data_IF_639254477051
#
_entry.id   IF_639254477051
#
_cell.length_a   1.000
_cell.length_b   1.000
_cell.length_c   1.000
_cell.angle_alpha   90.00
_cell.angle_beta   90.00
_cell.angle_gamma   90.00
#
_symmetry.space_group_name_H-M   'P 1'
#
loop_
_entity.id
_entity.type
_entity.pdbx_description
1 polymer ?
#
# COMPACT_ATOMS: atom_id res chain seq x y z
N UNK A 1 42.50 53.99 45.00
CA UNK A 1 41.27 54.81 44.99
C UNK A 1 40.80 54.56 43.27
N UNK A 2 39.19 54.05 43.23
CA UNK A 2 38.21 54.38 41.94
C UNK A 2 38.56 52.86 41.19
N UNK A 3 37.73 52.67 40.13
CA UNK A 3 35.98 52.15 40.57
C UNK A 3 35.65 51.40 39.69
N UNK A 4 35.22 50.13 39.75
CA UNK A 4 34.29 50.05 38.48
C UNK A 4 34.12 49.60 37.00
N UNK A 5 34.21 48.15 36.80
CA UNK A 5 33.30 48.01 36.22
C UNK A 5 33.08 46.03 35.50
N UNK A 6 31.60 45.87 36.23
CA UNK A 6 31.35 44.50 35.42
C UNK A 6 31.17 44.61 34.07
N UNK A 7 31.74 43.69 33.14
CA UNK A 7 31.15 43.29 32.01
C UNK A 7 30.99 42.01 31.88
N UNK A 8 30.25 41.32 32.13
CA UNK A 8 29.87 39.74 31.92
C UNK A 8 29.85 39.69 30.46
N UNK A 9 30.27 38.79 29.87
CA UNK A 9 30.86 38.22 28.67
C UNK A 9 30.18 36.75 28.44
N UNK A 10 28.99 36.87 29.04
CA UNK A 10 27.71 36.33 28.28
C UNK A 10 28.17 35.98 27.01
N UNK A 11 29.14 35.25 26.34
CA UNK A 11 28.76 34.83 25.16
C UNK A 11 28.07 33.59 24.50
N UNK A 12 26.62 34.10 25.02
CA UNK A 12 25.60 33.07 24.51
C UNK A 12 26.02 32.41 23.12
N UNK A 13 26.22 31.09 23.26
CA UNK A 13 26.80 30.59 22.02
C UNK A 13 24.92 30.29 21.19
N UNK A 14 24.55 30.69 20.50
CA UNK A 14 23.34 30.68 19.72
C UNK A 14 24.00 29.69 18.87
N UNK A 15 23.50 28.41 19.31
CA UNK A 15 23.21 27.62 18.22
C UNK A 15 21.67 27.33 17.56
N UNK A 16 22.71 27.62 16.30
CA UNK A 16 21.57 27.76 15.19
C UNK A 16 20.46 26.84 15.35
N UNK A 17 19.43 27.03 15.01
CA UNK A 17 18.31 25.64 15.04
C UNK A 17 19.05 24.86 14.20
N UNK A 18 18.78 23.60 14.59
CA UNK A 18 19.94 22.21 14.01
C UNK A 18 18.24 22.20 13.61
N UNK A 19 18.59 21.98 11.77
CA UNK A 19 17.29 21.76 10.89
C UNK A 19 17.46 20.21 10.88
N UNK A 20 16.29 20.03 11.85
CA UNK A 20 16.37 17.93 12.26
C UNK A 20 16.51 17.29 10.43
N UNK A 21 16.90 16.83 10.36
CA UNK A 21 16.97 16.19 9.15
C UNK A 21 16.06 14.77 9.77
N UNK A 22 15.59 14.59 8.63
CA UNK A 22 13.96 13.79 9.05
C UNK A 22 15.04 12.06 9.11
N UNK A 23 14.38 11.76 10.03
CA UNK A 23 14.77 10.20 10.60
C UNK A 23 14.03 9.35 10.90
N UNK A 24 14.06 8.06 10.85
CA UNK A 24 13.63 7.01 10.94
C UNK A 24 12.56 7.24 12.40
N UNK A 25 11.04 6.59 12.58
CA UNK A 25 10.57 6.30 11.48
C UNK A 25 10.28 7.08 10.03
N UNK A 26 10.43 8.37 9.76
CA UNK A 26 10.23 8.89 8.77
C UNK A 26 11.47 8.26 7.54
N UNK A 27 11.10 8.92 6.47
CA UNK A 27 11.83 7.73 4.96
C UNK A 27 11.29 9.03 3.93
N UNK A 28 12.04 8.91 2.66
CA UNK A 28 11.86 9.52 1.39
C UNK A 28 11.74 8.64 0.37
N UNK A 29 10.52 8.91 -0.32
CA UNK A 29 10.22 8.09 -1.66
C UNK A 29 10.28 9.13 -2.79
N UNK A 30 11.57 9.29 -3.49
CA UNK A 30 11.53 10.10 -4.50
C UNK A 30 11.97 9.20 -5.91
N UNK A 31 11.23 9.59 -7.12
CA UNK A 31 10.64 8.94 -8.55
C UNK A 31 12.24 10.17 -9.13
N UNK A 32 12.87 8.64 -9.45
CA UNK A 32 14.41 9.30 -10.35
C UNK A 32 13.62 9.71 -11.75
N UNK A 33 14.61 10.11 -12.47
CA UNK A 33 14.24 10.55 -14.05
C UNK A 33 13.99 8.98 -14.84
N UNK A 34 14.66 8.30 -14.50
CA UNK A 34 14.30 6.49 -14.66
C UNK A 34 13.21 6.41 -14.80
N UNK A 35 12.22 6.58 -13.96
CA UNK A 35 11.02 6.05 -13.48
C UNK A 35 11.25 5.29 -12.36
N UNK A 36 12.45 5.18 -11.62
CA UNK A 36 12.56 4.15 -10.78
C UNK A 36 12.30 4.97 -9.87
N UNK A 37 11.52 4.53 -8.06
CA UNK A 37 11.56 4.98 -7.25
C UNK A 37 12.74 4.54 -6.06
N UNK A 38 13.25 5.14 -5.91
CA UNK A 38 14.15 5.33 -4.77
C UNK A 38 14.07 5.63 -3.31
N UNK A 39 13.47 4.99 -2.58
CA UNK A 39 13.01 4.79 -1.00
C UNK A 39 15.09 5.07 -0.45
N UNK A 40 14.72 6.15 0.61
CA UNK A 40 15.63 6.44 1.46
C UNK A 40 15.40 6.51 2.95
N UNK A 41 15.96 6.63 3.83
CA UNK A 41 16.14 6.78 5.19
C UNK A 41 17.41 7.06 5.85
N UNK A 42 17.17 7.29 6.96
CA UNK A 42 18.56 7.99 8.02
C UNK A 42 17.93 6.65 9.47
N UNK A 43 19.06 6.14 9.57
CA UNK A 43 18.79 5.13 11.09
C UNK A 43 19.58 5.82 11.95
N UNK A 44 18.30 6.32 13.30
CA UNK A 44 19.26 6.60 14.49
C UNK A 44 19.22 5.97 15.57
N UNK A 45 18.70 4.67 15.48
CA UNK A 45 18.03 3.78 16.68
C UNK A 45 19.49 3.27 17.28
N UNK A 46 19.94 2.98 18.35
CA UNK A 46 21.19 2.37 18.47
C UNK A 46 20.78 1.05 18.47
N UNK A 47 19.82 0.41 18.20
CA UNK A 47 19.76 -1.49 18.50
C UNK A 47 18.55 -1.36 17.22
N UNK A 48 18.88 -1.80 15.62
CA UNK A 48 17.77 -2.65 15.16
C UNK A 48 18.12 -3.92 14.47
N UNK A 49 16.93 -4.64 14.88
CA UNK A 49 17.52 -6.21 14.31
C UNK A 49 16.73 -6.25 12.75
N UNK A 50 15.84 -5.63 12.66
CA UNK A 50 15.59 -5.79 10.89
C UNK A 50 14.98 -4.23 10.68
N UNK A 51 14.74 -4.07 8.82
CA UNK A 51 14.02 -2.97 8.57
C UNK A 51 14.11 -3.79 7.14
N UNK A 52 12.24 -3.74 7.08
CA UNK A 52 11.88 -4.45 5.78
C UNK A 52 11.11 -3.09 4.53
N UNK A 53 11.22 -2.83 3.53
CA UNK A 53 10.31 -2.12 2.78
C UNK A 53 9.18 -2.61 2.71
N UNK A 54 8.31 -2.08 2.09
CA UNK A 54 6.86 -2.49 1.93
C UNK A 54 6.50 -1.85 1.00
N UNK A 55 5.47 -2.08 -0.21
CA UNK A 55 5.41 -1.72 -1.06
C UNK A 55 3.18 -1.31 -1.65
N UNK A 56 2.87 -1.00 -1.51
CA UNK A 56 1.36 -1.04 -2.02
C UNK A 56 0.53 -0.19 -3.28
N UNK A 57 -0.14 -0.64 -3.87
CA UNK A 57 -1.02 0.67 -4.32
C UNK A 57 -2.36 1.21 -3.97
N UNK A 58 -2.08 0.77 -2.76
CA UNK A 58 -3.59 1.59 -1.96
C UNK A 58 -2.41 2.29 -0.52
N UNK A 59 -2.69 3.17 -0.42
CA UNK A 59 -2.32 4.21 0.91
C UNK A 59 -2.29 3.61 2.27
N UNK A 60 -2.92 2.51 2.28
CA UNK A 60 -3.82 1.90 3.58
C UNK A 60 -3.68 0.27 3.88
N UNK A 61 -4.21 -0.19 2.69
CA UNK A 61 -4.05 -1.67 2.35
C UNK A 61 -3.02 -2.39 2.09
N UNK A 62 -3.23 -3.60 1.84
CA UNK A 62 -2.58 -4.97 0.77
C UNK A 62 -0.42 -4.22 0.26
N UNK A 63 0.04 -4.23 1.61
CA UNK A 63 1.32 -3.93 2.02
C UNK A 63 2.28 -5.17 1.56
N UNK A 64 3.13 -5.17 0.23
CA UNK A 64 3.78 -6.45 0.26
C UNK A 64 5.18 -6.32 0.40
N UNK A 65 6.22 -6.83 0.90
CA UNK A 65 7.72 -6.95 1.23
C UNK A 65 8.70 -6.77 0.10
N UNK A 66 8.63 -5.78 -0.14
CA UNK A 66 9.87 -5.69 -1.54
C UNK A 66 10.84 -6.74 -1.34
N UNK A 67 11.50 -5.97 -0.18
CA UNK A 67 13.25 -6.06 0.03
C UNK A 67 13.05 -6.31 2.09
N UNK A 68 13.85 -6.81 2.61
CA UNK A 68 14.38 -6.74 3.79
C UNK A 68 15.99 -6.50 3.64
N UNK A 69 16.11 -5.68 4.59
CA UNK A 69 18.17 -4.67 3.99
C UNK A 69 18.77 -5.87 4.81
N UNK A 70 19.63 -6.10 3.53
CA UNK A 70 20.50 -6.79 4.75
C UNK A 70 21.47 -6.40 6.07
N UNK A 71 22.00 -5.06 5.80
CA UNK A 71 22.46 -4.73 6.98
C UNK A 71 20.98 -3.83 7.81
N UNK A 72 20.50 -3.41 8.63
CA UNK A 72 19.64 -2.21 9.09
C UNK A 72 20.16 -1.51 10.12
N UNK A 73 21.59 -1.65 10.70
CA UNK A 73 22.65 -0.65 11.74
C UNK A 73 23.16 0.43 10.74
N UNK A 74 23.02 0.28 9.29
CA UNK A 74 24.19 1.07 8.57
C UNK A 74 22.85 2.66 8.75
N UNK A 75 23.93 3.80 8.97
CA UNK A 75 23.18 5.23 9.21
C UNK A 75 22.19 5.68 8.20
N UNK A 76 22.72 5.91 6.97
CA UNK A 76 22.03 5.73 5.86
C UNK A 76 21.81 5.01 4.90
N UNK A 77 20.55 4.82 4.16
CA UNK A 77 20.64 3.54 3.49
C UNK A 77 19.29 4.29 2.48
N UNK A 78 19.77 3.60 1.16
CA UNK A 78 18.27 3.19 0.54
C UNK A 78 17.95 1.79 -0.56
N UNK A 79 16.65 2.04 -1.43
CA UNK A 79 16.76 0.94 -2.27
C UNK A 79 16.01 1.84 -3.11
N UNK A 80 16.29 1.21 -4.41
CA UNK A 80 15.74 1.43 -5.81
C UNK A 80 14.53 0.65 -6.02
N UNK A 81 13.50 0.72 -6.39
CA UNK A 81 12.43 -0.20 -6.93
C UNK A 81 12.28 -0.33 -8.66
N UNK A 82 12.68 -0.73 -9.35
CA UNK A 82 12.09 -1.01 -10.48
C UNK A 82 11.50 -1.46 -10.96
N UNK A 83 10.62 -2.41 -10.52
CA UNK A 83 9.18 -3.10 -10.54
C UNK A 83 8.35 -2.11 -10.46
N UNK A 84 8.55 -1.04 -9.54
CA UNK A 84 7.23 0.09 -9.09
C UNK A 84 7.49 1.48 -10.06
N UNK A 85 7.40 0.95 -11.82
CA UNK A 85 6.86 1.45 -12.73
C UNK A 85 5.65 2.86 -12.32
N UNK A 86 5.36 3.96 -11.85
CA UNK A 86 4.78 4.86 -11.58
C UNK A 86 4.36 6.04 -10.32
N UNK A 87 3.66 6.67 -10.80
CA UNK A 87 3.72 8.04 -9.98
C UNK A 87 2.24 7.35 -8.76
N UNK A 88 1.95 6.26 -8.41
CA UNK A 88 0.78 5.36 -7.66
C UNK A 88 1.34 4.72 -6.90
N UNK A 89 2.46 4.41 -6.44
CA UNK A 89 2.75 3.72 -5.30
C UNK A 89 3.38 4.02 -4.11
N UNK A 90 2.34 3.28 -2.70
CA UNK A 90 2.83 3.79 -1.73
C UNK A 90 3.50 3.03 -1.35
N UNK A 91 4.49 3.34 -0.25
CA UNK A 91 5.67 2.81 0.27
C UNK A 91 5.50 2.88 2.03
N UNK A 92 5.99 1.64 3.08
CA UNK A 92 5.98 1.75 4.24
C UNK A 92 7.12 0.97 4.54
N UNK A 93 7.85 1.54 5.85
CA UNK A 93 8.91 0.61 6.48
C UNK A 93 8.38 -0.18 7.64
N UNK A 94 8.74 -1.68 7.87
CA UNK A 94 8.53 -2.15 9.11
C UNK A 94 10.08 -2.07 9.54
N UNK A 95 9.97 -1.63 10.88
CA UNK A 95 11.37 -2.07 11.54
C UNK A 95 11.33 -2.21 13.17
N UNK A 96 11.98 -3.73 13.26
CA UNK A 96 11.88 -4.18 14.40
C UNK A 96 13.48 -4.05 15.33
N UNK A 97 13.23 -3.70 16.40
CA UNK A 97 14.00 -2.94 17.31
C UNK A 97 14.65 -4.38 18.36
N UNK A 98 15.96 -4.02 18.67
CA UNK A 98 16.50 -4.66 19.70
C UNK A 98 15.89 -5.84 20.44
N UNK A 99 14.60 -4.96 21.21
CA UNK A 99 13.88 -5.83 22.52
C UNK A 99 12.45 -5.96 22.04
N UNK A 100 13.08 -6.50 20.36
CA UNK A 100 11.57 -7.46 20.12
C UNK A 100 10.28 -6.06 20.40
N UNK A 101 10.38 -5.05 20.13
CA UNK A 101 9.20 -4.21 19.80
C UNK A 101 9.27 -3.72 18.07
N UNK A 102 8.21 -3.41 17.45
CA UNK A 102 8.70 -3.08 16.28
C UNK A 102 7.50 -2.10 16.21
N UNK A 103 7.48 -1.05 14.86
CA UNK A 103 6.84 0.21 14.35
C UNK A 103 6.25 -0.11 12.85
N UNK A 104 5.58 0.75 12.18
CA UNK A 104 5.61 0.70 11.14
C UNK A 104 5.29 2.48 10.48
N UNK A 105 5.94 2.72 9.96
CA UNK A 105 6.35 4.09 9.39
C UNK A 105 4.75 4.41 8.63
N UNK A 106 4.81 5.28 8.45
CA UNK A 106 3.37 6.52 8.18
C UNK A 106 3.85 6.11 6.39
N UNK A 107 2.55 5.75 5.73
CA UNK A 107 2.62 5.65 4.31
C UNK A 107 3.00 6.84 3.48
N UNK A 108 3.92 6.40 2.95
CA UNK A 108 3.79 7.33 1.62
C UNK A 108 4.21 7.09 0.20
N UNK A 109 3.48 8.14 -0.79
CA UNK A 109 3.33 8.43 -1.84
C UNK A 109 4.80 8.42 -2.62
N UNK A 110 5.30 8.06 -3.62
CA UNK A 110 6.51 8.27 -4.48
C UNK A 110 6.29 9.85 -4.84
N UNK A 111 7.00 10.74 -4.21
CA UNK A 111 7.41 11.91 -5.50
C UNK A 111 8.46 12.60 -6.08
N UNK A 112 7.94 12.99 -6.87
CA UNK A 112 9.06 13.54 -8.32
C UNK A 112 10.05 14.23 -7.51
N UNK A 113 11.51 13.97 -7.80
CA UNK A 113 12.64 14.68 -7.17
C UNK A 113 13.07 15.82 -7.41
N UNK A 114 12.12 16.77 -8.87
CA UNK A 114 11.78 17.77 -8.45
C UNK A 114 11.35 18.70 -7.54
N UNK A 115 9.78 18.00 -7.07
CA UNK A 115 9.03 18.42 -5.97
C UNK A 115 10.02 18.51 -4.60
N UNK A 116 10.49 17.06 -4.68
CA UNK A 116 11.35 16.76 -3.04
C UNK A 116 12.88 17.93 -2.93
N UNK A 117 13.41 18.53 -3.85
CA UNK A 117 14.33 19.39 -3.77
C UNK A 117 13.28 20.52 -3.60
N UNK A 118 11.74 20.93 -3.48
CA UNK A 118 11.45 21.78 -3.39
C UNK A 118 10.46 22.45 -1.87
N UNK A 119 10.13 21.18 -0.78
CA UNK A 119 9.40 21.41 -0.02
C UNK A 119 10.18 21.82 1.43
N UNK A 120 9.68 22.82 1.80
CA UNK A 120 9.56 23.08 3.40
C UNK A 120 8.71 21.90 3.94
N UNK A 121 8.77 21.85 5.13
CA UNK A 121 7.93 20.37 5.88
C UNK A 121 6.22 21.02 5.66
N UNK A 122 5.60 20.58 5.34
CA UNK A 122 4.40 20.15 4.87
C UNK A 122 3.31 20.66 6.59
N UNK A 123 2.12 21.50 6.13
CA UNK A 123 1.52 21.61 7.52
C UNK A 123 0.63 20.84 7.61
N UNK A 124 -0.09 20.93 8.56
CA UNK A 124 -1.21 19.66 8.77
C UNK A 124 -2.58 19.83 8.11
N UNK A 125 -2.82 21.17 7.72
CA UNK A 125 -3.54 21.75 6.54
C UNK A 125 -3.54 21.82 5.44
N UNK A 126 -2.66 21.61 4.59
CA UNK A 126 -1.95 20.69 3.75
C UNK A 126 -2.46 19.54 3.77
N UNK A 127 -2.15 18.86 4.50
CA UNK A 127 -2.04 17.07 4.82
C UNK A 127 -4.21 17.19 4.78
N UNK A 128 -4.75 17.78 5.31
CA UNK A 128 -6.11 17.91 5.17
C UNK A 128 -6.47 18.33 4.04
N UNK A 129 -5.91 19.51 3.30
CA UNK A 129 -6.48 19.82 1.75
C UNK A 129 -6.31 18.75 0.83
N UNK A 130 -5.07 17.95 0.85
CA UNK A 130 -4.63 16.68 0.35
C UNK A 130 -5.90 15.47 0.62
N UNK A 131 -5.92 15.19 1.74
CA UNK A 131 -7.38 14.17 1.65
C UNK A 131 -8.39 14.81 1.20
N UNK A 132 -8.82 16.11 1.49
CA UNK A 132 -10.17 16.84 0.32
C UNK A 132 -9.83 16.29 -1.16
N UNK A 133 -8.98 16.52 -1.67
CA UNK A 133 -8.28 16.40 -2.91
C UNK A 133 -8.50 14.71 -3.76
N UNK A 134 -8.41 13.99 -2.92
CA UNK A 134 -8.47 12.40 -3.24
C UNK A 134 -10.13 12.08 -3.29
N UNK A 135 -11.10 13.03 -2.54
CA UNK A 135 -12.20 12.77 -2.51
C UNK A 135 -12.92 13.25 -4.12
N UNK A 136 -12.23 14.06 -4.95
CA UNK A 136 -13.00 14.76 -6.04
C UNK A 136 -12.52 13.60 -7.49
N UNK A 137 -13.67 13.46 -7.66
CA UNK A 137 -13.95 12.43 -9.21
C UNK A 137 -13.58 13.10 -10.42
N UNK A 138 -12.99 14.63 -10.28
CA UNK A 138 -12.38 15.41 -11.22
C UNK A 138 -10.96 15.23 -11.38
N UNK A 139 -10.43 14.44 -13.00
CA UNK A 139 -9.19 14.65 -12.94
C UNK A 139 -8.67 15.15 -14.63
N UNK A 140 -7.26 16.14 -14.15
CA UNK A 140 -6.91 16.54 -15.20
C UNK A 140 -5.75 15.75 -16.28
N UNK A 141 -6.07 15.27 -17.06
CA UNK A 141 -4.51 15.19 -18.00
C UNK A 141 -3.59 16.35 -18.39
N UNK A 142 -2.10 16.40 -17.76
CA UNK A 142 -1.12 16.80 -17.83
C UNK A 142 -0.99 16.56 -19.92
N UNK A 143 -0.66 17.36 -20.43
CA UNK A 143 0.16 17.10 -21.21
C UNK A 143 1.40 18.03 -21.49
N UNK A 144 2.50 17.42 -21.38
CA UNK A 144 3.76 18.07 -21.02
C UNK A 144 4.23 18.66 -22.38
N UNK A 145 4.39 19.78 -22.16
CA UNK A 145 5.27 20.88 -23.19
C UNK A 145 5.66 22.03 -22.33
N UNK A 146 7.27 21.96 -22.33
CA UNK A 146 8.16 22.64 -21.68
C UNK A 146 7.96 24.16 -21.63
N UNK A 147 8.43 24.70 -20.49
CA UNK A 147 8.80 26.29 -20.58
C UNK A 147 8.07 26.89 -19.96
N UNK A 148 6.89 27.43 -19.00
CA UNK A 148 7.41 28.59 -18.06
C UNK A 148 6.92 28.76 -16.81
N UNK A 149 7.49 29.45 -15.62
CA UNK A 149 7.18 29.24 -14.22
C UNK A 149 5.97 30.18 -14.28
N UNK A 150 4.92 29.50 -13.37
CA UNK A 150 3.81 30.69 -12.91
C UNK A 150 4.03 31.37 -11.95
N UNK A 151 4.28 32.68 -12.56
CA UNK A 151 4.99 33.76 -11.13
C UNK A 151 2.95 34.47 -10.70
N UNK A 152 2.82 34.19 -9.36
CA UNK A 152 1.34 34.93 -8.84
C UNK A 152 2.22 36.26 -8.47
N UNK A 153 1.18 37.42 -8.84
CA UNK A 153 1.55 38.80 -8.49
C UNK A 153 0.03 38.86 -8.26
N UNK A 154 0.23 40.11 -6.95
CA UNK A 154 -1.39 40.36 -6.55
C UNK A 154 -2.16 41.46 -7.01
N UNK A 155 -3.35 41.60 -6.73
CA UNK A 155 -4.23 42.76 -7.83
C UNK A 155 -3.81 43.76 -7.26
N UNK A 156 -3.71 45.00 -7.95
CA UNK A 156 -3.40 46.51 -7.61
C UNK A 156 -3.22 47.43 -9.06
N UNK A 157 -4.31 47.70 -9.06
CA UNK A 157 -3.97 48.78 -10.27
C UNK A 157 -4.02 48.64 -11.98
N UNK A 158 -5.37 47.95 -12.18
CA UNK A 158 -5.85 48.99 -13.84
C UNK A 158 -5.02 49.04 -14.81
N UNK A 159 -5.24 48.87 -16.01
CA UNK A 159 -5.66 49.33 -17.75
C UNK A 159 -6.57 48.51 -18.16
N UNK A 160 -7.46 48.72 -19.15
CA UNK A 160 -8.33 48.08 -19.80
C UNK A 160 -7.78 47.97 -21.31
N UNK A 161 -7.89 46.36 -22.28
CA UNK A 161 -8.00 46.51 -23.61
C UNK A 161 -9.30 45.42 -23.43
N UNK A 162 -10.27 45.82 -23.92
CA UNK A 162 -11.71 45.50 -24.99
C UNK A 162 -11.86 43.85 -25.07
N UNK A 163 -13.48 43.54 -24.64
CA UNK A 163 -13.52 42.81 -25.41
C UNK A 163 -13.45 41.99 -26.64
N UNK A 164 -13.56 40.40 -26.69
CA UNK A 164 -13.66 39.94 -27.19
C UNK A 164 -13.81 38.40 -26.40
N UNK A 165 -15.02 37.88 -25.65
CA UNK A 165 -15.22 37.19 -24.18
C UNK A 165 -15.41 36.05 -25.49
N UNK A 166 -14.62 35.27 -26.40
CA UNK A 166 -15.14 33.95 -27.55
C UNK A 166 -15.62 32.80 -26.15
N UNK A 167 -16.89 32.45 -25.85
CA UNK A 167 -16.89 31.71 -24.99
C UNK A 167 -16.42 30.22 -25.15
N UNK A 168 -15.46 30.16 -24.68
CA UNK A 168 -14.49 28.70 -24.77
C UNK A 168 -15.48 26.94 -25.09
N UNK A 169 -15.76 26.42 -26.43
CA UNK A 169 -15.91 25.87 -26.62
C UNK A 169 -15.16 24.24 -25.84
N UNK A 170 -16.36 23.50 -25.31
CA UNK A 170 -15.64 22.13 -24.37
C UNK A 170 -16.12 21.38 -25.07
N UNK A 171 -15.20 20.36 -25.59
CA UNK A 171 -15.34 19.27 -26.57
C UNK A 171 -15.98 18.03 -25.38
N UNK A 172 -16.51 17.19 -25.51
CA UNK A 172 -16.58 15.85 -24.69
C UNK A 172 -16.29 14.81 -25.56
N UNK A 173 -15.89 13.75 -25.04
CA UNK A 173 -15.80 12.29 -25.57
C UNK A 173 -16.20 11.43 -24.89
N UNK A 174 -16.00 10.13 -25.44
CA UNK A 174 -16.47 9.14 -24.62
C UNK A 174 -15.83 7.96 -25.73
N UNK A 175 -14.75 7.59 -24.90
CA UNK A 175 -13.62 6.41 -25.91
C UNK A 175 -13.12 7.56 -26.62
N UNK A 176 -13.51 7.00 -28.02
CA UNK A 176 -12.40 7.86 -29.17
C UNK A 176 -13.78 8.49 -30.04
N UNK A 177 -15.06 8.25 -29.34
CA UNK A 177 -16.11 9.32 -30.27
C UNK A 177 -16.22 10.83 -29.51
N UNK A 178 -16.74 11.40 -29.91
CA UNK A 178 -17.18 12.59 -29.94
C UNK A 178 -18.48 13.11 -29.19
N UNK A 179 -18.82 13.05 -28.54
CA UNK A 179 -20.23 13.02 -27.85
C UNK A 179 -20.98 14.38 -28.05
N UNK A 180 -20.43 15.42 -27.25
CA UNK A 180 -21.02 17.17 -27.24
C UNK A 180 -20.07 18.61 -27.39
N UNK A 181 -20.43 19.70 -28.24
CA UNK A 181 -19.91 20.35 -27.66
C UNK A 181 -20.46 21.49 -27.02
N UNK A 182 -19.72 22.11 -25.89
CA UNK A 182 -20.61 23.29 -24.83
C UNK A 182 -20.01 24.26 -24.79
N UNK A 183 -20.51 25.06 -24.67
CA UNK A 183 -19.65 26.04 -24.06
C UNK A 183 -19.70 26.27 -22.73
N UNK A 184 -18.83 27.15 -22.05
CA UNK A 184 -19.16 26.93 -20.58
C UNK A 184 -19.64 26.67 -19.28
N UNK A 185 -20.84 27.68 -19.70
CA UNK A 185 -22.15 27.51 -19.08
C UNK A 185 -22.61 26.23 -19.08
N UNK A 186 -22.81 25.71 -20.21
CA UNK A 186 -23.58 24.30 -20.52
C UNK A 186 -22.38 23.34 -19.84
N UNK A 187 -21.37 23.30 -20.23
CA UNK A 187 -20.44 22.47 -19.59
C UNK A 187 -20.51 22.37 -18.27
N UNK A 188 -20.89 23.81 -17.50
CA UNK A 188 -20.83 23.34 -15.46
C UNK A 188 -22.03 22.14 -15.56
N UNK A 189 -23.23 22.65 -15.78
CA UNK A 189 -24.19 21.89 -15.98
C UNK A 189 -24.18 20.35 -16.00
N UNK A 190 -23.63 20.14 -17.17
CA UNK A 190 -23.32 18.60 -17.94
C UNK A 190 -22.54 18.23 -16.96
N UNK A 191 -21.16 18.67 -16.28
CA UNK A 191 -20.19 18.19 -15.22
C UNK A 191 -21.05 18.03 -14.13
N UNK A 192 -22.12 18.57 -13.63
CA UNK A 192 -22.81 18.37 -12.10
C UNK A 192 -23.58 17.40 -12.02
N UNK A 193 -24.24 17.25 -14.09
CA UNK A 193 -25.10 16.01 -14.17
C UNK A 193 -24.41 14.48 -13.86
N UNK A 194 -23.30 14.82 -14.63
CA UNK A 194 -22.44 13.47 -14.67
C UNK A 194 -22.12 12.77 -12.92
N UNK A 195 -21.61 14.05 -12.30
CA UNK A 195 -21.05 14.00 -10.80
C UNK A 195 -22.16 13.23 -9.93
N UNK A 196 -23.25 13.60 -9.90
CA UNK A 196 -24.64 13.68 -9.60
C UNK A 196 -25.64 12.30 -9.58
N UNK A 197 -25.64 12.27 -11.01
CA UNK A 197 -26.59 10.72 -11.86
C UNK A 197 -25.63 9.81 -12.13
N UNK A 198 -24.37 9.42 -12.11
CA UNK A 198 -23.84 8.95 -12.79
C UNK A 198 -22.46 8.13 -11.73
N UNK A 199 -21.95 6.90 -12.43
CA UNK A 199 -20.61 6.70 -11.59
C UNK A 199 -19.62 6.69 -12.72
N UNK A 200 -19.48 7.57 -13.46
CA UNK A 200 -18.62 7.59 -14.46
C UNK A 200 -17.60 8.32 -14.10
N UNK A 201 -16.38 8.78 -14.42
CA UNK A 201 -15.15 9.70 -14.19
C UNK A 201 -14.82 10.55 -15.03
N UNK A 202 -14.97 11.54 -15.12
CA UNK A 202 -14.69 12.81 -16.00
C UNK A 202 -12.90 12.95 -16.18
N UNK A 203 -12.42 13.34 -16.80
CA UNK A 203 -10.81 13.27 -17.40
C UNK A 203 -10.66 14.45 -18.46
N UNK A 204 -10.08 15.54 -17.96
CA UNK A 204 -9.84 16.79 -18.62
C UNK A 204 -9.06 16.41 -19.79
N UNK A 205 -8.84 15.78 -20.70
CA UNK A 205 -7.73 15.72 -21.48
C UNK A 205 -6.60 16.73 -22.20
N UNK A 206 -7.40 17.36 -22.29
CA UNK A 206 -6.86 19.36 -22.94
C UNK A 206 -7.75 20.29 -21.93
N UNK A 207 -7.52 21.71 -22.32
CA UNK A 207 -7.70 22.98 -22.00
C UNK A 207 -9.36 22.88 -21.84
N UNK A 208 -9.89 21.96 -23.67
CA UNK A 208 -11.11 22.65 -23.97
C UNK A 208 -11.60 20.54 -24.45
N UNK A 209 -11.23 19.69 -23.70
CA UNK A 209 -11.48 18.49 -24.37
C UNK A 209 -11.46 17.85 -23.04
N UNK A 210 -12.74 16.97 -23.08
CA UNK A 210 -13.01 16.16 -21.43
C UNK A 210 -13.51 14.87 -22.04
N UNK A 211 -13.28 13.68 -21.42
CA UNK A 211 -13.29 12.38 -21.31
C UNK A 211 -14.12 11.77 -20.46
N UNK A 212 -15.13 11.01 -20.61
CA UNK A 212 -15.86 10.17 -19.60
C UNK A 212 -15.29 8.87 -19.83
N UNK A 213 -15.28 8.11 -18.59
CA UNK A 213 -14.72 6.88 -18.40
C UNK A 213 -16.02 6.27 -17.45
N UNK A 214 -16.47 5.21 -18.17
CA UNK A 214 -17.50 4.46 -17.16
C UNK A 214 -16.95 3.70 -16.60
N UNK A 215 -17.81 3.61 -15.32
CA UNK A 215 -17.64 2.95 -14.15
C UNK A 215 -17.89 1.56 -14.68
N UNK A 216 -16.60 0.70 -14.60
CA UNK A 216 -16.62 -0.71 -14.51
C UNK A 216 -16.20 -1.33 -13.07
N UNK A 217 -17.54 -1.91 -12.74
CA UNK A 217 -17.27 -2.29 -11.45
C UNK A 217 -16.07 -3.55 -11.04
N UNK A 218 -15.31 -3.42 -9.78
CA UNK A 218 -14.24 -4.41 -10.53
C UNK A 218 -15.29 -5.82 -9.91
N UNK A 219 -15.03 -6.53 -10.95
CA UNK A 219 -15.55 -8.29 -10.96
C UNK A 219 -14.55 -8.76 -9.36
N UNK A 220 -16.13 -9.10 -8.88
CA UNK A 220 -15.37 -9.87 -7.32
C UNK A 220 -14.81 -11.56 -7.49
N UNK A 221 -13.72 -11.28 -7.84
CA UNK A 221 -12.87 -12.98 -7.78
C UNK A 221 -13.23 -13.32 -6.31
N UNK A 222 -14.13 -14.76 -6.74
CA UNK A 222 -13.76 -15.51 -5.48
C UNK A 222 -12.39 -15.98 -5.05
N UNK A 223 -11.46 -15.13 -4.52
CA UNK A 223 -10.46 -16.07 -4.13
C UNK A 223 -10.73 -16.54 -2.91
N UNK A 224 -10.78 -18.42 -2.75
CA UNK A 224 -11.34 -19.07 -1.99
C UNK A 224 -10.00 -19.28 -0.85
N UNK A 225 -10.20 -18.36 -0.25
CA UNK A 225 -9.16 -18.39 0.84
C UNK A 225 -8.80 -19.33 2.13
N UNK A 226 -7.82 -19.70 1.84
CA UNK A 226 -7.75 -21.18 2.71
C UNK A 226 -7.93 -21.00 4.00
N UNK A 227 -9.02 -21.95 4.67
CA UNK A 227 -9.44 -22.05 5.74
C UNK A 227 -8.89 -23.41 6.63
N UNK A 228 -7.88 -23.19 7.45
CA UNK A 228 -7.73 -24.40 8.47
C UNK A 228 -8.99 -24.96 9.44
N UNK A 229 -9.02 -26.34 9.04
CA UNK A 229 -9.55 -27.52 9.57
C UNK A 229 -9.72 -27.28 11.24
N UNK A 230 -10.87 -27.34 11.86
CA UNK A 230 -10.79 -27.44 13.21
C UNK A 230 -10.17 -28.81 14.17
N UNK A 231 -11.14 -29.99 12.54
CA UNK A 231 -10.46 -31.38 12.83
C UNK A 231 -9.24 -32.03 12.67
N UNK A 232 -8.82 -31.41 11.15
CA UNK A 232 -7.25 -31.99 11.17
C UNK A 232 -6.41 -30.86 10.64
N UNK A 233 -5.50 -30.91 11.66
CA UNK A 233 -4.86 -29.57 11.37
C UNK A 233 -3.05 -29.95 11.56
N UNK A 234 -2.25 -29.07 11.16
CA UNK A 234 -1.01 -29.39 11.40
C UNK A 234 -0.61 -28.17 12.91
N UNK A 235 -0.13 -29.12 13.78
CA UNK A 235 0.42 -28.84 14.95
C UNK A 235 1.62 -27.61 14.75
N UNK A 236 1.97 -26.97 16.18
CA UNK A 236 3.56 -26.45 16.38
C UNK A 236 4.66 -27.13 15.91
N UNK A 237 4.82 -28.37 16.46
CA UNK A 237 5.65 -29.17 16.04
C UNK A 237 5.75 -30.13 14.80
N UNK A 238 5.09 -29.19 13.74
CA UNK A 238 4.51 -30.39 12.58
C UNK A 238 3.65 -31.34 12.51
N UNK A 239 3.88 -31.76 13.38
CA UNK A 239 3.08 -33.22 13.22
C UNK A 239 1.42 -32.84 13.07
N UNK A 240 0.86 -33.94 12.59
CA UNK A 240 -0.94 -33.82 12.02
C UNK A 240 -2.07 -34.24 13.30
N UNK A 241 -2.42 -32.74 13.86
CA UNK A 241 -3.45 -33.50 14.64
C UNK A 241 -4.78 -33.74 14.26
N UNK A 242 -5.58 -35.03 14.43
CA UNK A 242 -6.92 -34.91 14.34
C UNK A 242 -7.64 -35.33 15.94
N UNK A 243 -8.50 -33.95 16.06
CA UNK A 243 -8.92 -33.87 16.94
C UNK A 243 -10.59 -34.10 16.93
N UNK A 244 -11.15 -35.02 17.29
CA UNK A 244 -12.69 -35.77 16.77
C UNK A 244 -13.02 -35.74 18.19
N UNK A 245 -14.35 -34.69 18.84
CA UNK A 245 -14.31 -34.64 20.12
C UNK A 245 -15.56 -36.10 20.78
N UNK A 246 -16.27 -36.44 19.73
CA UNK A 246 -17.06 -37.63 19.36
C UNK A 246 -16.83 -38.95 19.46
N UNK A 247 -15.19 -39.14 19.02
CA UNK A 247 -14.78 -40.88 18.86
C UNK A 247 -15.09 -41.60 19.20
N UNK A 248 -15.41 -41.34 20.70
CA UNK A 248 -15.69 -42.22 21.33
C UNK A 248 -16.73 -43.22 20.84
N UNK A 249 -17.65 -42.36 20.52
CA UNK A 249 -19.11 -42.80 19.97
C UNK A 249 -19.20 -42.81 18.48
N UNK A 250 -18.96 -42.36 17.83
CA UNK A 250 -18.96 -41.91 15.91
C UNK A 250 -17.54 -43.22 15.43
N UNK A 251 -18.18 -43.76 14.48
CA UNK A 251 -16.92 -43.97 13.72
C UNK A 251 -15.96 -42.83 12.82
N UNK A 252 -15.05 -42.54 12.71
CA UNK A 252 -14.51 -41.78 11.80
C UNK A 252 -13.83 -42.11 10.96
N UNK A 253 -12.93 -41.87 10.10
CA UNK A 253 -12.33 -42.51 8.98
C UNK A 253 -11.72 -40.99 8.31
N UNK A 254 -10.16 -40.79 8.36
CA UNK A 254 -9.83 -40.26 7.71
C UNK A 254 -8.71 -40.39 6.29
N UNK A 255 -9.47 -39.72 5.38
CA UNK A 255 -7.76 -40.06 4.18
C UNK A 255 -7.42 -39.04 3.58
N UNK A 256 -5.58 -39.27 3.41
CA UNK A 256 -4.39 -38.06 3.18
C UNK A 256 -4.65 -38.36 1.87
N UNK A 257 -4.22 -37.10 0.78
CA UNK A 257 -3.98 -37.46 -0.44
C UNK A 257 -2.58 -36.45 -0.88
N UNK A 258 -2.16 -36.96 -1.54
CA UNK A 258 -0.84 -35.76 -2.04
C UNK A 258 -2.05 -34.75 -2.99
N UNK A 259 -1.13 -33.26 -3.45
CA UNK A 259 -2.13 -32.75 -4.18
C UNK A 259 -2.41 -33.11 -5.23
N UNK A 260 -2.38 -33.85 -6.03
CA UNK A 260 -2.66 -34.67 -7.50
C UNK A 260 -3.63 -35.50 -7.29
N UNK A 261 -4.07 -35.78 -5.99
CA UNK A 261 -5.17 -36.74 -5.50
C UNK A 261 -4.62 -38.15 -4.96
N UNK A 262 -3.45 -38.48 -5.59
CA UNK A 262 -2.73 -39.96 -5.09
C UNK A 262 -3.08 -40.29 -4.04
N UNK A 263 -3.54 -41.47 -3.20
CA UNK A 263 -3.69 -41.42 -1.78
C UNK A 263 -2.64 -42.10 -1.31
N UNK A 264 -2.46 -41.72 0.04
CA UNK A 264 -1.06 -41.49 0.82
C UNK A 264 -1.21 -42.22 2.03
N UNK A 265 -2.20 -41.96 3.00
CA UNK A 265 -2.71 -42.77 3.96
C UNK A 265 -4.19 -42.94 4.54
N UNK A 266 -4.59 -44.25 5.19
CA UNK A 266 -5.94 -44.21 5.28
C UNK A 266 -5.80 -44.44 7.00
N UNK A 267 -6.47 -43.93 7.53
CA UNK A 267 -6.79 -44.15 9.09
C UNK A 267 -8.32 -44.59 9.35
N UNK A 268 -8.86 -45.51 9.82
CA UNK A 268 -10.20 -46.08 10.01
C UNK A 268 -10.64 -46.11 11.34
N UNK A 269 -11.77 -46.15 11.70
CA UNK A 269 -12.25 -46.59 12.83
C UNK A 269 -11.48 -45.95 14.11
N UNK A 270 -10.99 -45.03 13.89
CA UNK A 270 -10.67 -43.65 14.68
C UNK A 270 -11.19 -43.54 16.28
N UNK A 271 -11.16 -44.00 17.36
CA UNK A 271 -11.59 -44.12 18.63
C UNK A 271 -11.17 -43.03 19.62
N UNK A 272 -10.17 -42.56 19.42
CA UNK A 272 -9.20 -41.43 20.40
C UNK A 272 -10.04 -40.38 19.78
N UNK A 273 -10.12 -38.76 20.83
CA UNK A 273 -10.31 -38.00 20.99
C UNK A 273 -9.56 -37.15 20.44
N UNK A 274 -8.51 -37.24 20.08
CA UNK A 274 -6.93 -36.83 19.67
C UNK A 274 -6.18 -37.90 19.02
N UNK A 275 -6.14 -37.67 18.08
CA UNK A 275 -4.61 -38.31 17.69
C UNK A 275 -3.70 -38.11 16.60
N UNK A 276 -2.47 -38.20 16.92
CA UNK A 276 -1.57 -37.58 16.73
C UNK A 276 -0.92 -37.96 15.82
N UNK A 277 -0.55 -37.86 14.25
CA UNK A 277 0.14 -38.28 13.59
C UNK A 277 1.33 -37.59 13.03
N UNK A 278 2.34 -38.65 12.94
CA UNK A 278 3.66 -38.06 13.07
C UNK A 278 3.58 -37.43 11.60
N UNK A 279 4.69 -36.68 11.50
CA UNK A 279 5.15 -35.86 9.97
C UNK A 279 5.77 -36.69 8.91
N UNK A 280 6.69 -37.50 9.76
CA UNK A 280 7.33 -38.65 8.86
C UNK A 280 6.75 -39.33 8.38
N UNK A 281 5.22 -39.45 8.19
CA UNK A 281 4.43 -40.56 7.48
C UNK A 281 4.00 -40.05 6.35
N UNK A 282 4.82 -38.44 6.12
CA UNK A 282 3.90 -37.73 5.02
C UNK A 282 5.62 -37.57 4.18
N UNK A 283 5.80 -38.08 3.16
CA UNK A 283 6.99 -38.34 2.64
C UNK A 283 7.80 -36.92 1.99
N UNK A 284 7.14 -36.24 2.16
CA UNK A 284 7.70 -34.48 2.05
C UNK A 284 7.13 -33.38 2.81
N UNK A 285 7.69 -32.45 2.55
CA UNK A 285 6.85 -31.38 3.18
C UNK A 285 5.97 -30.67 2.05
N UNK A 286 4.90 -29.69 2.19
CA UNK A 286 4.34 -29.64 1.60
C UNK A 286 2.85 -29.42 1.38
N UNK A 287 1.62 -29.53 0.50
CA UNK A 287 0.17 -29.38 0.71
C UNK A 287 0.06 -30.51 0.31
N UNK A 288 -0.53 -31.09 1.62
CA UNK A 288 -1.51 -32.13 1.28
C UNK A 288 -3.14 -32.35 1.31
N UNK A 289 -3.79 -33.08 1.08
CA UNK A 289 -5.29 -33.09 1.02
C UNK A 289 -5.98 -34.03 1.94
N UNK A 290 -7.15 -34.00 2.22
CA UNK A 290 -7.68 -34.95 2.96
C UNK A 290 -9.37 -35.12 3.32
N UNK A 291 -9.65 -36.06 3.52
CA UNK A 291 -11.43 -35.74 3.35
C UNK A 291 -11.26 -37.14 4.85
N UNK A 292 -12.46 -36.52 5.73
CA UNK A 292 -12.81 -36.89 6.71
C UNK A 292 -14.13 -37.32 6.51
N UNK A 293 -14.36 -38.84 7.13
CA UNK A 293 -15.61 -39.22 6.94
C UNK A 293 -16.24 -39.72 8.55
N UNK A 294 -17.36 -38.99 8.54
CA UNK A 294 -18.22 -39.60 9.69
C UNK A 294 -19.07 -40.98 9.40
N UNK A 295 -19.27 -41.62 10.43
CA UNK A 295 -20.06 -43.07 10.14
C UNK A 295 -20.71 -43.08 8.23
N UNK A 296 -19.39 -43.17 7.77
CA UNK A 296 -19.55 -43.64 6.44
C UNK A 296 -19.51 -42.32 5.54
N UNK A 297 -20.15 -40.81 5.77
CA UNK A 297 -20.85 -40.06 5.21
C UNK A 297 -19.85 -38.76 5.05
N UNK A 298 -18.99 -38.15 3.93
CA UNK A 298 -18.11 -36.84 4.30
C UNK A 298 -18.60 -35.72 4.75
N UNK A 299 -17.70 -35.78 6.25
CA UNK A 299 -17.75 -34.22 6.94
C UNK A 299 -17.51 -33.72 6.58
N UNK A 300 -16.06 -33.26 6.06
CA UNK A 300 -14.92 -32.50 5.63
C UNK A 300 -14.39 -32.94 4.54
N UNK A 301 -13.77 -32.18 3.61
CA UNK A 301 -12.61 -32.12 2.60
C UNK A 301 -11.84 -31.21 2.68
N UNK A 302 -10.63 -30.71 2.54
CA UNK A 302 -9.62 -29.42 2.70
C UNK A 302 -8.61 -30.15 2.87
N UNK A 303 -7.39 -29.56 3.21
CA UNK A 303 -5.96 -29.02 2.81
C UNK A 303 -5.18 -28.76 3.96
N UNK A 304 -4.17 -29.20 4.39
CA UNK A 304 -3.15 -28.97 5.42
C UNK A 304 -1.52 -28.70 4.53
N UNK A 305 -0.80 -27.85 5.58
CA UNK A 305 0.47 -27.34 5.32
C UNK A 305 1.22 -28.37 6.22
N UNK A 306 2.57 -29.50 5.54
CA UNK A 306 3.31 -29.90 6.46
C UNK A 306 4.55 -29.39 6.05
N UNK A 307 5.03 -28.50 7.39
CA UNK A 307 6.66 -27.85 7.34
C UNK A 307 7.61 -28.70 7.05
N UNK A 308 8.63 -27.90 6.47
CA UNK A 308 9.91 -28.68 6.00
C UNK A 308 10.69 -28.98 7.64
N UNK A 309 11.62 -29.89 8.00
CA UNK A 309 12.39 -30.26 8.49
C UNK A 309 13.44 -28.84 8.80
N UNK A 310 14.30 -28.35 9.77
CA UNK A 310 14.99 -27.59 9.53
C UNK A 310 16.19 -28.05 9.76
#
# INVERSE_FOLDING_TARGET
>A
MRFTLVALLLFGFFVPGAFCQDTLPKFTAVIKENGKVLISWRNTYPVVNQISIQRSSDSLRNFTTLLTVPDPTIPENGFVDSKGQGTHMYYRLFILLGNSKYLFSKSRRAIPEFVAKSQKPVTEDEELNLRRMDNQRIYFAQENNARSKPTVTVPGKINAISDVKAEKTIYIKRQDSLIAQLSGKSFIRFRDSILSKTKDTMLFVQLDTVLIKTFIPPVKEVKEAYKVSSFVYTAKDGNVNIALPDAARKKYQVKFFEQDSTPLLELKEIKDTLLIVDKTNFIHSGWFRFELYEEGKLKEKNKLFIPRDF
#
